data_IF_144989985055
#
_entry.id   IF_144989985055
#
_cell.length_a   1.000
_cell.length_b   1.000
_cell.length_c   1.000
_cell.angle_alpha   90.00
_cell.angle_beta   90.00
_cell.angle_gamma   90.00
#
_symmetry.space_group_name_H-M   'P 1'
#
loop_
_entity.id
_entity.type
_entity.pdbx_description
1 polymer ?
#
# COMPACT_ATOMS: atom_id res chain seq x y z
N UNK A 1 -32.00 34.45 -48.03
CA UNK A 1 -31.42 35.23 -46.75
C UNK A 1 -30.15 34.41 -46.00
N UNK A 2 -28.62 34.97 -45.54
CA UNK A 2 -27.82 33.97 -45.45
C UNK A 2 -28.29 33.84 -43.70
N UNK A 3 -27.12 32.44 -43.30
CA UNK A 3 -27.62 31.81 -41.97
C UNK A 3 -26.53 32.77 -41.24
N UNK A 4 -26.90 32.61 -39.93
CA UNK A 4 -26.39 33.22 -38.58
C UNK A 4 -25.34 31.56 -38.53
N UNK A 5 -24.41 31.98 -38.87
CA UNK A 5 -22.66 31.21 -38.49
C UNK A 5 -22.80 31.56 -37.42
N UNK A 6 -22.50 30.37 -36.20
CA UNK A 6 -22.61 30.29 -34.69
C UNK A 6 -21.06 30.19 -34.93
N UNK A 7 -20.17 30.64 -34.13
CA UNK A 7 -19.06 30.86 -33.74
C UNK A 7 -18.86 30.31 -32.39
N UNK A 8 -19.46 28.81 -31.74
CA UNK A 8 -18.38 28.66 -30.32
C UNK A 8 -17.13 28.41 -30.11
N UNK A 9 -16.35 29.84 -29.22
CA UNK A 9 -15.13 29.59 -28.90
C UNK A 9 -15.38 28.07 -28.97
N UNK A 10 -14.47 27.49 -29.09
CA UNK A 10 -14.06 25.81 -28.49
C UNK A 10 -12.92 26.40 -27.35
N UNK A 11 -13.06 26.75 -26.05
CA UNK A 11 -12.54 26.62 -24.78
C UNK A 11 -11.69 25.14 -24.84
N UNK A 12 -10.81 24.56 -25.59
CA UNK A 12 -9.83 23.18 -25.39
C UNK A 12 -9.45 23.60 -23.79
N UNK A 13 -10.11 23.20 -22.99
CA UNK A 13 -9.59 22.70 -21.58
C UNK A 13 -8.26 22.04 -21.92
N UNK A 14 -7.14 22.98 -21.28
CA UNK A 14 -5.77 22.25 -21.24
C UNK A 14 -6.49 21.27 -19.66
N UNK A 15 -6.29 20.21 -19.90
CA UNK A 15 -6.38 19.09 -19.35
C UNK A 15 -4.66 18.92 -18.64
N UNK A 16 -4.25 19.90 -17.32
CA UNK A 16 -2.88 19.64 -16.97
C UNK A 16 -3.58 19.03 -15.63
N UNK A 17 -3.14 17.47 -16.20
CA UNK A 17 -2.55 16.39 -15.59
C UNK A 17 -1.09 16.59 -15.31
N UNK A 18 -0.58 17.76 -14.84
CA UNK A 18 0.51 17.68 -14.18
C UNK A 18 0.54 16.46 -12.40
N UNK A 19 0.62 15.38 -13.09
CA UNK A 19 1.72 14.45 -11.83
C UNK A 19 2.39 14.83 -10.98
N UNK A 20 2.21 15.68 -10.13
CA UNK A 20 3.09 15.83 -9.37
C UNK A 20 4.18 14.80 -8.72
N UNK A 21 5.30 14.99 -9.32
CA UNK A 21 6.19 13.75 -8.58
C UNK A 21 6.41 14.41 -7.19
N UNK A 22 5.46 14.76 -6.01
CA UNK A 22 5.88 14.90 -4.80
C UNK A 22 5.48 13.74 -3.74
N UNK A 23 6.43 12.75 -3.51
CA UNK A 23 5.90 11.63 -2.43
C UNK A 23 4.79 10.33 -2.53
N UNK A 24 5.35 10.18 -3.54
CA UNK A 24 5.13 8.38 -3.41
C UNK A 24 4.82 8.25 -2.08
N UNK A 25 3.54 8.38 -1.41
CA UNK A 25 3.69 7.40 0.06
C UNK A 25 3.36 5.70 0.43
N UNK A 26 4.30 5.20 0.21
CA UNK A 26 4.17 3.94 0.18
C UNK A 26 3.50 3.88 1.37
N UNK A 27 2.64 3.52 1.31
CA UNK A 27 1.85 3.11 2.65
C UNK A 27 2.31 1.52 3.23
N UNK A 28 3.50 1.46 3.50
CA UNK A 28 4.03 0.29 4.00
C UNK A 28 3.52 -0.59 4.99
N UNK A 29 2.73 0.65 5.94
CA UNK A 29 1.96 -0.33 7.21
C UNK A 29 1.23 -1.27 6.69
N UNK A 30 0.18 -0.84 5.78
CA UNK A 30 -1.14 -1.76 4.81
C UNK A 30 -0.62 -2.41 4.21
N UNK A 31 0.51 -2.28 3.36
CA UNK A 31 1.38 -3.28 2.61
C UNK A 31 1.82 -4.50 3.85
N UNK A 32 2.49 -4.57 4.60
CA UNK A 32 2.76 -4.98 6.11
C UNK A 32 1.69 -6.01 6.61
N UNK A 33 0.17 -5.05 6.86
CA UNK A 33 -0.78 -5.71 7.60
C UNK A 33 -1.24 -6.70 6.44
N UNK A 34 -1.35 -6.36 5.68
CA UNK A 34 -1.99 -7.09 3.88
C UNK A 34 -1.48 -8.38 3.93
N UNK A 35 0.42 -8.65 3.86
CA UNK A 35 0.94 -9.73 3.88
C UNK A 35 1.15 -10.57 4.99
N UNK A 36 0.53 -9.94 6.78
CA UNK A 36 0.79 -10.84 7.35
C UNK A 36 -0.37 -11.57 7.70
N UNK A 37 -2.00 -10.76 7.03
CA UNK A 37 -2.84 -11.41 6.74
C UNK A 37 -2.88 -12.52 5.68
N UNK A 38 -2.42 -12.18 4.71
CA UNK A 38 -2.40 -13.50 3.40
C UNK A 38 -1.67 -14.80 4.22
N UNK A 39 -0.54 -14.63 5.16
CA UNK A 39 -0.19 -15.52 5.45
C UNK A 39 -0.97 -16.15 6.02
N UNK A 40 -1.14 -15.87 6.93
CA UNK A 40 -2.09 -15.89 7.77
C UNK A 40 -3.37 -16.69 7.39
N UNK A 41 -4.37 -16.47 6.42
CA UNK A 41 -5.08 -17.31 5.61
C UNK A 41 -4.71 -18.56 4.71
N UNK A 42 -3.61 -18.29 4.05
CA UNK A 42 -2.58 -19.60 3.40
C UNK A 42 -2.47 -20.33 4.75
N UNK A 43 -1.74 -20.47 5.47
CA UNK A 43 -1.49 -21.35 7.09
C UNK A 43 -2.65 -22.37 7.30
N UNK A 44 -4.02 -21.50 7.36
CA UNK A 44 -5.07 -21.84 7.51
C UNK A 44 -5.59 -23.08 6.30
N UNK A 45 -5.36 -22.67 5.43
CA UNK A 45 -5.42 -23.73 4.63
C UNK A 45 -4.97 -25.23 4.38
N UNK A 46 -4.24 -24.87 5.30
CA UNK A 46 -2.93 -26.36 5.10
C UNK A 46 -3.42 -27.58 5.97
N UNK A 47 -3.85 -28.76 5.65
CA UNK A 47 -4.06 -30.02 6.32
C UNK A 47 -2.83 -29.86 7.78
N UNK A 48 -3.64 -30.21 8.57
CA UNK A 48 -2.96 -29.68 10.16
C UNK A 48 -2.39 -31.02 10.42
N UNK A 49 -0.96 -31.08 10.74
CA UNK A 49 0.11 -31.79 11.56
C UNK A 49 1.03 -31.32 11.93
N UNK A 50 1.92 -32.58 12.38
CA UNK A 50 2.21 -31.72 13.82
C UNK A 50 3.62 -30.82 12.86
N UNK A 51 4.23 -30.99 11.61
CA UNK A 51 4.82 -30.12 11.05
C UNK A 51 4.40 -28.91 10.43
N UNK A 52 3.06 -29.12 9.60
CA UNK A 52 2.58 -28.02 9.62
C UNK A 52 2.00 -27.01 10.65
N UNK A 53 1.94 -27.45 11.89
CA UNK A 53 1.26 -26.39 13.33
C UNK A 53 2.75 -25.56 13.48
N UNK A 54 4.08 -26.62 13.60
CA UNK A 54 5.15 -26.04 14.01
C UNK A 54 5.29 -24.83 13.24
N UNK A 55 5.65 -25.23 12.00
CA UNK A 55 6.40 -24.15 10.64
C UNK A 55 5.40 -23.24 10.86
N UNK A 56 3.70 -23.75 10.80
CA UNK A 56 2.78 -22.49 10.20
C UNK A 56 3.12 -21.31 11.55
N UNK A 57 2.89 -21.96 13.10
CA UNK A 57 3.61 -20.79 14.08
C UNK A 57 4.66 -19.56 13.71
N UNK A 58 5.45 -20.16 13.40
CA UNK A 58 6.91 -20.00 13.29
C UNK A 58 6.60 -18.74 11.85
N UNK A 59 5.82 -19.30 10.85
CA UNK A 59 5.88 -17.88 9.90
C UNK A 59 4.64 -17.27 9.96
N UNK A 60 3.76 -17.72 10.95
CA UNK A 60 2.60 -16.23 11.53
C UNK A 60 3.32 -15.15 12.00
N UNK A 61 4.74 -15.59 13.03
CA UNK A 61 5.24 -14.57 13.69
C UNK A 61 6.18 -13.87 12.91
N UNK A 62 7.05 -14.46 12.44
CA UNK A 62 7.41 -14.25 10.97
C UNK A 62 7.32 -13.13 10.25
N UNK A 63 5.90 -12.94 9.87
CA UNK A 63 4.84 -12.67 8.49
C UNK A 63 4.87 -11.03 9.35
N UNK A 64 4.75 -10.88 11.01
CA UNK A 64 4.16 -9.82 11.53
C UNK A 64 5.26 -9.00 12.08
N UNK A 65 6.35 -9.57 12.30
CA UNK A 65 7.24 -8.71 12.56
C UNK A 65 8.31 -8.13 11.35
N UNK A 66 7.50 -8.05 10.21
CA UNK A 66 8.15 -7.04 9.01
C UNK A 66 7.37 -5.67 9.43
N UNK A 67 6.05 -5.51 9.72
CA UNK A 67 5.18 -4.68 10.57
C UNK A 67 5.74 -3.88 11.57
N UNK A 68 6.37 -4.53 12.62
CA UNK A 68 6.29 -4.11 13.59
C UNK A 68 7.81 -3.63 13.76
N UNK A 69 8.96 -4.10 12.75
CA UNK A 69 10.19 -3.71 12.62
C UNK A 69 9.94 -2.10 11.98
N UNK A 70 9.28 -2.13 11.27
CA UNK A 70 8.92 -1.07 10.31
C UNK A 70 8.45 0.18 11.19
N UNK A 71 7.21 -0.11 12.11
CA UNK A 71 7.14 0.82 12.76
C UNK A 71 8.40 1.29 14.10
N UNK A 72 9.08 0.19 14.54
CA UNK A 72 10.04 0.60 15.43
C UNK A 72 11.12 1.51 14.54
N UNK A 73 11.64 1.23 13.44
CA UNK A 73 12.49 2.00 12.97
C UNK A 73 11.93 3.37 12.45
N UNK A 74 10.52 3.62 12.25
CA UNK A 74 10.25 4.65 12.19
C UNK A 74 10.17 5.60 13.50
N UNK A 75 9.58 4.73 14.79
CA UNK A 75 9.81 5.85 16.15
C UNK A 75 11.36 5.97 16.44
N UNK A 76 12.00 5.53 15.66
CA UNK A 76 13.22 5.35 16.59
C UNK A 76 14.00 6.93 15.35
N UNK A 77 14.07 7.19 14.22
CA UNK A 77 14.03 7.96 13.23
C UNK A 77 13.63 9.66 13.96
N UNK A 78 12.31 9.26 14.79
CA UNK A 78 11.87 10.67 15.21
C UNK A 78 12.56 11.05 16.51
N UNK A 79 13.52 10.46 17.33
CA UNK A 79 14.18 10.67 18.04
C UNK A 79 15.45 11.28 18.43
N UNK A 80 15.84 11.92 17.02
CA UNK A 80 17.20 12.33 16.92
C UNK A 80 17.22 14.04 16.24
N UNK A 81 16.36 14.19 16.23
CA UNK A 81 15.68 15.87 16.00
C UNK A 81 15.10 17.25 17.37
N UNK A 82 15.74 16.50 18.44
CA UNK A 82 15.83 16.56 20.24
C UNK A 82 17.18 17.86 20.49
#
# INVERSE_FOLDING_TARGET
>A
MPAKHQNTSTKSQINSNKQNPMFKQYDLEERTFCFAKNVTLYVRQLTKNVSTLEHGKQVIRASGSVGANYIEANEALSKKDL
#
